data_IF_901953088920
#
_entry.id   IF_901953088920
#
_cell.length_a   1.000
_cell.length_b   1.000
_cell.length_c   1.000
_cell.angle_alpha   90.00
_cell.angle_beta   90.00
_cell.angle_gamma   90.00
#
_symmetry.space_group_name_H-M   'P 1'
#
loop_
_entity.id
_entity.type
_entity.pdbx_description
1 polymer ?
#
# COMPACT_ATOMS: atom_id res chain seq x y z
N UNK A 1 -28.90 40.36 33.39
CA UNK A 1 -28.60 39.64 31.94
C UNK A 1 -27.32 39.41 31.71
N UNK A 2 -26.76 38.40 32.22
CA UNK A 2 -25.59 37.77 31.59
C UNK A 2 -25.09 37.05 30.18
N UNK A 3 -24.73 37.60 28.87
CA UNK A 3 -24.63 37.20 27.80
C UNK A 3 -23.23 36.23 27.85
N UNK A 4 -23.21 34.76 28.25
CA UNK A 4 -22.38 33.91 27.29
C UNK A 4 -21.89 34.17 26.28
N UNK A 5 -20.60 34.22 25.62
CA UNK A 5 -19.98 34.26 24.74
C UNK A 5 -19.34 32.63 24.67
N UNK A 6 -19.93 31.89 23.56
CA UNK A 6 -19.27 30.67 22.96
C UNK A 6 -18.36 31.10 22.22
N UNK A 7 -16.93 30.60 22.63
CA UNK A 7 -15.98 30.69 21.58
C UNK A 7 -15.87 29.67 21.00
N UNK A 8 -16.49 29.01 19.72
CA UNK A 8 -15.98 27.71 19.38
C UNK A 8 -14.62 27.93 18.39
N UNK A 9 -13.38 27.38 19.12
CA UNK A 9 -12.97 26.90 18.64
C UNK A 9 -12.73 25.84 17.23
N UNK A 10 -12.43 26.87 16.23
CA UNK A 10 -12.06 25.84 14.85
C UNK A 10 -10.76 25.45 14.81
N UNK A 11 -10.59 24.19 15.18
CA UNK A 11 -9.14 23.60 15.30
C UNK A 11 -8.91 23.65 13.74
N UNK A 12 -7.92 23.96 12.95
CA UNK A 12 -7.54 23.75 12.07
C UNK A 12 -6.55 22.65 12.00
N UNK A 13 -7.07 21.61 11.61
CA UNK A 13 -5.91 20.56 11.54
C UNK A 13 -5.11 20.69 10.10
N UNK A 14 -4.21 21.66 10.72
CA UNK A 14 -2.68 21.75 9.49
C UNK A 14 -2.12 21.10 9.09
N UNK A 15 -2.50 20.43 8.06
CA UNK A 15 -1.78 19.43 7.06
C UNK A 15 0.04 20.40 7.37
N UNK A 16 0.70 19.26 8.38
CA UNK A 16 2.39 19.89 7.97
C UNK A 16 2.71 19.23 6.95
N UNK A 17 2.95 19.68 6.46
CA UNK A 17 4.40 19.50 4.79
C UNK A 17 5.01 18.25 5.45
N UNK A 18 5.37 17.41 4.10
CA UNK A 18 6.30 16.35 4.77
C UNK A 18 7.70 16.83 4.92
N UNK A 19 8.27 16.33 5.19
CA UNK A 19 9.62 16.76 5.33
C UNK A 19 10.46 17.10 4.39
N UNK A 20 11.52 18.07 3.84
CA UNK A 20 11.80 18.11 2.88
C UNK A 20 12.92 17.06 2.09
N UNK A 21 13.69 16.59 3.42
CA UNK A 21 14.29 14.73 3.33
C UNK A 21 13.19 13.84 2.56
N UNK A 22 11.95 14.02 2.94
CA UNK A 22 11.13 12.54 2.33
C UNK A 22 10.41 12.98 0.98
N UNK A 23 10.34 14.42 0.59
CA UNK A 23 10.06 15.08 -0.82
C UNK A 23 11.28 14.61 -1.70
N UNK A 24 12.79 14.93 -1.34
CA UNK A 24 13.36 14.57 -1.81
C UNK A 24 13.69 13.27 -2.60
N UNK A 25 13.55 12.30 -1.18
CA UNK A 25 13.41 10.89 -0.95
C UNK A 25 12.78 9.99 -2.35
N UNK A 26 11.48 10.81 -2.18
CA UNK A 26 9.92 10.35 -2.72
C UNK A 26 10.27 10.62 -4.43
N UNK A 27 10.87 11.73 -4.86
CA UNK A 27 11.26 12.33 -5.87
C UNK A 27 12.15 10.91 -6.77
N UNK A 28 12.98 10.31 -6.00
CA UNK A 28 14.56 9.78 -6.29
C UNK A 28 13.14 8.31 -6.73
N UNK A 29 12.44 8.15 -6.10
CA UNK A 29 12.09 6.73 -6.04
C UNK A 29 10.49 6.96 -7.77
N UNK A 30 10.21 7.95 -8.01
CA UNK A 30 8.71 8.41 -8.93
C UNK A 30 8.63 7.58 -9.59
N UNK A 31 9.33 7.31 -10.53
CA UNK A 31 9.49 7.10 -12.05
C UNK A 31 9.77 5.33 -12.06
N UNK A 32 10.04 4.66 -10.76
CA UNK A 32 10.20 3.61 -10.33
C UNK A 32 9.36 2.97 -9.66
N UNK A 33 8.02 3.51 -8.50
CA UNK A 33 6.94 3.60 -8.52
C UNK A 33 6.14 3.30 -9.41
N UNK A 34 6.24 4.42 -10.35
CA UNK A 34 5.29 4.65 -11.66
C UNK A 34 5.01 2.95 -12.66
N UNK A 35 6.20 2.62 -12.89
CA UNK A 35 6.69 1.53 -13.63
C UNK A 35 5.93 -0.13 -12.90
N UNK A 36 6.50 0.06 -11.77
CA UNK A 36 5.92 -1.24 -10.66
C UNK A 36 4.37 -1.05 -10.84
N UNK A 37 3.86 0.03 -10.39
CA UNK A 37 2.13 0.70 -10.37
C UNK A 37 1.67 0.26 -11.25
N UNK A 38 1.82 0.73 -12.41
CA UNK A 38 1.40 0.49 -13.94
C UNK A 38 1.10 -1.20 -14.29
N UNK A 39 2.75 -2.09 -14.20
CA UNK A 39 2.69 -3.18 -14.11
C UNK A 39 2.11 -4.13 -13.32
N UNK A 40 1.60 -3.91 -12.30
CA UNK A 40 0.33 -4.51 -11.12
C UNK A 40 -0.93 -3.82 -11.49
N UNK A 41 -1.67 -2.96 -12.41
CA UNK A 41 -2.61 -2.35 -11.83
C UNK A 41 -3.30 -2.19 -10.61
N UNK A 42 -1.74 -0.99 -10.16
CA UNK A 42 -2.09 -0.36 -8.43
C UNK A 42 -2.11 1.06 -9.03
N UNK A 43 -2.98 2.26 -8.00
CA UNK A 43 -2.73 3.50 -8.20
C UNK A 43 -1.25 3.55 -7.63
N UNK A 44 -0.45 4.45 -8.42
CA UNK A 44 1.07 5.22 -7.61
C UNK A 44 0.59 5.59 -6.39
N UNK A 45 -0.26 6.57 -5.94
CA UNK A 45 -0.13 7.30 -4.96
C UNK A 45 -0.32 6.00 -3.48
N UNK A 46 -0.97 4.75 -3.85
CA UNK A 46 -1.29 3.70 -3.07
C UNK A 46 -0.11 2.90 -3.11
N UNK A 47 0.75 2.91 -4.07
CA UNK A 47 2.14 1.95 -3.54
C UNK A 47 3.00 3.57 -3.10
N UNK A 48 3.04 4.89 -3.12
CA UNK A 48 4.13 5.77 -2.03
C UNK A 48 3.52 5.81 -0.68
N UNK A 49 1.88 5.50 -0.67
CA UNK A 49 1.35 5.81 0.87
C UNK A 49 1.90 4.39 1.54
N UNK A 50 2.10 3.08 1.15
CA UNK A 50 2.89 2.19 1.91
C UNK A 50 4.02 2.04 2.04
N UNK A 51 4.94 2.67 1.02
CA UNK A 51 5.91 3.28 1.31
C UNK A 51 6.35 3.85 2.77
N UNK A 52 5.50 4.83 2.95
CA UNK A 52 5.71 6.26 3.74
C UNK A 52 5.10 5.40 4.84
N UNK A 53 4.62 5.02 5.26
CA UNK A 53 4.13 4.14 6.13
C UNK A 53 4.92 2.70 6.73
N UNK A 54 5.51 1.98 5.70
CA UNK A 54 6.60 0.90 6.14
C UNK A 54 8.25 1.77 6.22
N UNK A 55 8.21 2.30 5.37
CA UNK A 55 9.61 2.44 5.41
C UNK A 55 10.76 4.47 5.18
N UNK A 56 9.21 4.53 5.67
CA UNK A 56 9.63 6.21 4.71
C UNK A 56 10.58 6.68 3.92
N UNK A 57 10.95 5.45 2.66
CA UNK A 57 11.78 5.59 1.35
C UNK A 57 13.09 4.81 1.75
N UNK A 58 12.63 4.36 3.16
CA UNK A 58 14.47 3.59 3.85
C UNK A 58 14.60 2.32 2.65
N UNK A 59 15.09 2.13 2.09
CA UNK A 59 15.73 1.05 1.88
C UNK A 59 16.27 -0.01 2.24
N UNK A 60 17.29 0.28 2.65
CA UNK A 60 17.48 -0.59 3.75
C UNK A 60 17.32 -1.01 5.29
N UNK A 61 15.62 -0.26 5.28
CA UNK A 61 15.76 -0.53 6.45
C UNK A 61 14.87 -2.34 6.75
N UNK A 62 15.60 -3.04 7.63
CA UNK A 62 14.99 -3.93 8.56
C UNK A 62 14.13 -4.24 9.94
N UNK A 63 13.01 -4.28 9.38
CA UNK A 63 12.11 -4.22 10.42
C UNK A 63 12.10 -5.53 11.37
N UNK A 64 11.28 -5.08 12.73
CA UNK A 64 10.88 -5.89 13.21
C UNK A 64 10.46 -7.35 12.75
N UNK A 65 10.34 -8.95 12.93
CA UNK A 65 9.75 -9.84 12.24
C UNK A 65 10.66 -10.33 10.40
N UNK A 66 11.90 -9.22 10.30
CA UNK A 66 12.23 -9.95 8.98
C UNK A 66 11.91 -9.70 8.13
N UNK A 67 11.20 -7.83 8.23
CA UNK A 67 10.42 -7.00 7.14
C UNK A 67 12.17 -6.46 6.35
N UNK A 68 11.59 -6.19 4.92
CA UNK A 68 12.93 -5.59 4.38
C UNK A 68 12.32 -4.90 3.73
N UNK A 69 13.48 -3.54 3.09
CA UNK A 69 13.40 -2.35 2.11
C UNK A 69 12.17 -1.46 2.56
N UNK A 70 11.93 -0.92 1.18
CA UNK A 70 10.77 0.10 0.54
C UNK A 70 9.73 -0.19 1.57
N UNK A 71 9.25 -1.13 1.27
CA UNK A 71 7.61 -1.49 1.35
C UNK A 71 7.50 -2.74 2.43
N UNK A 72 8.83 -3.04 3.01
CA UNK A 72 8.77 -4.00 4.17
C UNK A 72 8.28 -5.44 3.87
N UNK A 73 8.39 -5.94 2.96
CA UNK A 73 8.13 -7.32 2.56
C UNK A 73 9.07 -8.41 3.33
N UNK A 74 8.47 -9.80 3.91
CA UNK A 74 8.93 -10.39 4.62
C UNK A 74 9.76 -11.44 3.35
N UNK A 75 11.10 -11.92 3.49
CA UNK A 75 11.12 -12.86 2.55
C UNK A 75 10.30 -14.31 1.99
N UNK A 76 9.73 -14.96 2.77
CA UNK A 76 8.63 -15.83 3.11
C UNK A 76 7.66 -15.51 1.67
N UNK A 77 7.05 -13.85 2.08
CA UNK A 77 5.72 -13.49 1.88
C UNK A 77 6.42 -13.27 -0.17
N UNK A 78 8.07 -12.53 -0.65
CA UNK A 78 8.49 -12.50 -1.62
C UNK A 78 8.73 -13.93 -2.00
N UNK A 79 9.61 -15.03 -2.15
CA UNK A 79 9.56 -16.34 -2.07
C UNK A 79 8.35 -16.93 -2.56
N UNK A 80 6.82 -16.61 -2.13
CA UNK A 80 5.66 -16.91 -2.62
C UNK A 80 4.92 -16.58 -3.87
N UNK A 81 5.86 -15.15 -4.26
CA UNK A 81 5.55 -14.70 -5.83
C UNK A 81 6.77 -14.91 -6.68
N UNK A 82 7.75 -15.66 -6.32
CA UNK A 82 8.54 -16.10 -7.55
C UNK A 82 9.94 -15.73 -6.89
N UNK A 83 10.13 -14.75 -5.73
CA UNK A 83 11.75 -14.49 -5.27
C UNK A 83 12.73 -15.61 -4.91
N UNK A 84 13.64 -15.73 -5.54
CA UNK A 84 14.63 -16.90 -5.68
C UNK A 84 15.90 -16.50 -4.83
N UNK A 85 16.01 -15.27 -4.73
CA UNK A 85 17.08 -14.44 -4.32
C UNK A 85 17.30 -14.06 -2.51
N UNK A 86 18.37 -13.51 -2.14
CA UNK A 86 18.63 -13.42 -0.43
C UNK A 86 18.07 -12.04 -0.04
N UNK A 87 18.08 -12.47 1.37
CA UNK A 87 17.49 -11.07 2.06
C UNK A 87 18.05 -9.89 1.88
N UNK A 88 19.72 -9.82 1.02
CA UNK A 88 20.23 -8.57 1.21
C UNK A 88 19.53 -7.91 -0.47
N UNK A 89 19.44 -8.91 -1.40
CA UNK A 89 18.65 -8.62 -2.84
C UNK A 89 17.37 -7.93 -2.50
N UNK A 90 16.80 -8.22 -1.40
CA UNK A 90 15.49 -7.63 -0.90
C UNK A 90 15.62 -5.92 -0.70
N UNK A 91 16.59 -5.93 -0.30
CA UNK A 91 16.86 -3.99 -0.02
C UNK A 91 17.71 -3.27 -1.54
N UNK A 92 17.57 -3.74 -2.43
CA UNK A 92 17.56 -3.49 -3.83
C UNK A 92 16.28 -2.42 -3.96
N UNK A 93 15.80 -1.47 -4.00
CA UNK A 93 14.49 -0.83 -4.23
C UNK A 93 13.90 -1.48 -5.32
N UNK A 94 14.22 -1.47 -6.38
CA UNK A 94 13.80 -2.06 -7.68
C UNK A 94 13.77 -3.67 -7.78
N UNK A 95 14.05 -4.56 -6.86
CA UNK A 95 13.61 -5.72 -6.46
C UNK A 95 12.89 -5.57 -5.38
N UNK A 96 12.65 -4.93 -4.44
CA UNK A 96 11.57 -4.97 -3.60
C UNK A 96 10.23 -4.57 -4.18
N UNK A 97 10.40 -3.69 -5.00
CA UNK A 97 8.95 -3.42 -5.45
C UNK A 97 8.44 -3.98 -6.28
N UNK A 98 9.07 -4.81 -7.14
CA UNK A 98 9.06 -5.69 -8.05
C UNK A 98 8.13 -6.97 -7.21
N UNK A 99 8.30 -7.69 -6.12
CA UNK A 99 7.67 -8.48 -5.40
C UNK A 99 6.51 -7.69 -4.18
N UNK A 100 6.99 -6.39 -3.85
CA UNK A 100 6.12 -5.71 -3.02
C UNK A 100 4.95 -5.36 -3.31
N UNK A 101 5.15 -4.39 -4.28
CA UNK A 101 3.93 -4.21 -5.29
C UNK A 101 3.23 -5.39 -6.01
N UNK A 102 3.45 -6.07 -6.57
CA UNK A 102 2.57 -7.61 -6.81
C UNK A 102 1.87 -8.33 -6.09
N UNK A 103 2.38 -8.00 -4.52
CA UNK A 103 1.57 -8.69 -3.05
C UNK A 103 0.65 -7.38 -3.21
N UNK A 104 1.08 -6.09 -3.13
CA UNK A 104 -0.05 -5.56 -2.90
C UNK A 104 -1.14 -5.29 -3.63
N UNK A 105 -0.84 -5.43 -4.78
CA UNK A 105 -1.73 -5.52 -6.22
C UNK A 105 -2.81 -6.29 -5.65
N UNK A 106 -2.60 -7.52 -5.45
CA UNK A 106 -3.24 -9.06 -4.69
C UNK A 106 -4.74 -8.30 -3.17
N UNK A 107 -3.89 -7.51 -2.46
CA UNK A 107 -4.43 -6.88 -1.46
C UNK A 107 -5.38 -6.06 -1.87
N UNK A 108 -5.05 -5.09 -2.91
CA UNK A 108 -5.55 -4.02 -3.63
C UNK A 108 -7.16 -4.53 -4.48
N UNK A 109 -7.19 -5.80 -5.14
CA UNK A 109 -8.07 -6.62 -5.45
C UNK A 109 -8.76 -7.33 -4.36
N UNK A 110 -7.95 -7.83 -3.23
CA UNK A 110 -9.20 -8.42 -2.39
C UNK A 110 -10.02 -7.25 -1.70
N UNK A 111 -9.53 -6.29 -1.33
CA UNK A 111 -9.82 -4.97 -1.25
C UNK A 111 -11.12 -4.42 -1.88
N UNK A 112 -11.61 -4.64 -2.97
CA UNK A 112 -12.06 -3.98 -4.14
C UNK A 112 -11.77 -2.78 -4.16
N UNK A 113 -10.53 -2.80 -4.36
CA UNK A 113 -10.21 -1.17 -5.09
C UNK A 113 -10.10 -0.10 -3.43
N UNK A 114 -10.80 -0.68 -3.05
CA UNK A 114 -10.21 0.29 -1.80
C UNK A 114 -9.08 0.27 -1.05
N UNK A 115 -8.47 1.93 -0.78
CA UNK A 115 -7.37 2.05 -0.61
C UNK A 115 -6.92 1.75 1.25
N UNK A 116 -7.75 2.14 2.21
CA UNK A 116 -7.87 2.21 3.33
C UNK A 116 -7.27 0.56 3.48
N UNK A 117 -8.65 -0.36 3.00
CA UNK A 117 -8.54 -1.74 3.47
C UNK A 117 -7.23 -2.35 2.61
N UNK A 118 -6.86 -1.73 1.64
CA UNK A 118 -5.38 -2.07 1.04
C UNK A 118 -4.68 -2.37 1.55
N UNK A 119 -4.34 -1.11 2.11
CA UNK A 119 -3.07 -0.74 3.47
C UNK A 119 -3.57 -2.07 4.44
N UNK A 120 -4.39 -1.90 5.40
CA UNK A 120 -4.61 -2.91 5.60
C UNK A 120 -4.64 -4.94 6.03
N UNK A 121 -4.91 -5.02 4.63
CA UNK A 121 -4.97 -6.53 4.09
C UNK A 121 -3.27 -6.58 3.33
N UNK A 122 -2.50 -5.38 3.00
CA UNK A 122 -1.11 -5.41 2.85
C UNK A 122 -0.71 -5.80 4.28
N UNK A 123 -0.69 -5.05 5.36
CA UNK A 123 -0.19 -5.58 6.91
C UNK A 123 -0.27 -6.76 7.54
N UNK A 124 -1.62 -6.95 7.17
CA UNK A 124 -1.98 -8.17 8.05
C UNK A 124 -2.45 -9.14 7.22
N UNK A 125 -2.22 -9.41 6.27
CA UNK A 125 -2.73 -10.35 5.20
C UNK A 125 -4.23 -10.36 4.60
N UNK A 126 -4.09 -11.16 3.45
CA UNK A 126 -5.44 -10.94 3.02
C UNK A 126 -5.65 -12.18 2.05
N UNK A 127 -5.25 -13.71 2.70
CA UNK A 127 -5.78 -14.72 2.07
C UNK A 127 -6.69 -14.91 2.35
N UNK A 128 -7.40 -14.73 3.55
CA UNK A 128 -9.13 -15.24 3.77
C UNK A 128 -10.20 -14.14 3.18
N UNK A 129 -9.84 -12.61 3.15
CA UNK A 129 -10.53 -11.70 1.95
C UNK A 129 -10.14 -12.59 0.69
N UNK A 130 -9.08 -12.61 -0.35
CA UNK A 130 -9.60 -13.29 -1.65
C UNK A 130 -10.46 -14.96 -0.95
N UNK A 131 -9.74 -15.73 -0.15
CA UNK A 131 -10.91 -16.97 -0.24
C UNK A 131 -11.61 -17.09 -0.18
N UNK A 132 -12.58 -16.19 0.41
CA UNK A 132 -14.00 -15.74 0.82
C UNK A 132 -14.51 -15.22 -0.93
N UNK A 133 -14.04 -14.59 -1.58
CA UNK A 133 -14.44 -13.69 -2.46
C UNK A 133 -14.35 -15.10 -3.81
N UNK A 134 -13.68 -15.70 -3.90
CA UNK A 134 -12.95 -16.55 -4.89
C UNK A 134 -14.41 -17.68 -4.55
N UNK A 135 -14.53 -18.32 -3.36
CA UNK A 135 -16.30 -18.86 -3.19
C UNK A 135 -17.44 -17.86 -3.44
N UNK A 136 -17.09 -16.79 -3.31
CA UNK A 136 -18.58 -16.19 -3.96
C UNK A 136 -18.91 -16.47 -4.92
N UNK A 137 -17.64 -16.15 -5.94
CA UNK A 137 -17.94 -15.81 -7.10
C UNK A 137 -18.20 -17.39 -8.15
N UNK A 138 -17.36 -18.04 -7.47
CA UNK A 138 -18.08 -19.90 -7.84
C UNK A 138 -19.01 -20.05 -7.34
N UNK A 139 -20.17 -19.61 -6.43
CA UNK A 139 -21.27 -19.99 -6.22
C UNK A 139 -22.24 -19.04 -7.11
N UNK A 140 -21.58 -18.35 -7.57
CA UNK A 140 -22.24 -17.34 -8.94
C UNK A 140 -22.07 -17.38 -9.92
N UNK A 141 -21.75 -18.45 -11.16
CA UNK A 141 -21.24 -18.38 -12.26
C UNK A 141 -21.93 -17.60 -13.45
N UNK A 142 -20.91 -17.06 -13.73
CA UNK A 142 -21.60 -16.10 -14.79
C UNK A 142 -21.84 -14.14 -14.73
N UNK A 143 -21.68 -14.12 -13.02
CA UNK A 143 -21.06 -12.67 -13.39
C UNK A 143 -19.81 -12.04 -12.97
N UNK A 144 -19.57 -11.58 -13.75
CA UNK A 144 -18.22 -10.61 -14.20
C UNK A 144 -17.91 -10.40 -12.62
N UNK A 145 -16.92 -10.72 -12.58
CA UNK A 145 -16.14 -9.75 -11.17
C UNK A 145 -16.05 -8.09 -11.88
N UNK A 146 -16.83 -7.47 -11.29
CA UNK A 146 -17.35 -6.26 -11.66
C UNK A 146 -16.12 -5.17 -10.07
N UNK A 147 -15.28 -5.15 -10.98
CA UNK A 147 -14.25 -4.32 -10.09
C UNK A 147 -14.50 -2.83 -10.40
N UNK A 148 -15.77 -2.43 -9.51
CA UNK A 148 -16.19 -0.86 -9.48
C UNK A 148 -15.13 -0.40 -9.29
N UNK A 149 -14.31 0.61 -10.07
CA UNK A 149 -13.69 1.81 -9.50
C UNK A 149 -14.49 2.80 -8.93
N UNK A 150 -14.40 2.41 -7.30
CA UNK A 150 -15.22 4.06 -6.40
C UNK A 150 -15.12 5.06 -7.11
N UNK A 151 -15.84 5.41 -7.47
CA UNK A 151 -15.28 7.09 -7.74
C UNK A 151 -15.00 7.44 -6.59
N UNK A 152 -14.12 8.18 -7.28
CA UNK A 152 -13.20 9.59 -6.17
C UNK A 152 -14.52 10.40 -5.78
N UNK A 153 -14.93 9.80 -4.37
CA UNK A 153 -15.72 11.38 -3.38
C UNK A 153 -14.44 12.11 -2.99
N UNK A 154 -15.28 13.03 -3.74
CA UNK A 154 -14.26 14.36 -3.47
C UNK A 154 -14.82 14.95 -2.27
#
# INVERSE_FOLDING_TARGET
>A
MKRLLTLAALSAMALLPLPETARAQRADYNEMVARHAQANGVPEALVHRVIVRESRYQPHLVGRGGTIGLMQIKLSTARSLGYTGTVEGLRDPDTNLTYAVKYLAGAYRAAGGNHNRAVAYYAGGYYYAAKRQRIAHHERPGEPLVITPVAAQE
#
